data_IF_670859061268
#
_entry.id   IF_670859061268
#
_cell.length_a   1.000
_cell.length_b   1.000
_cell.length_c   1.000
_cell.angle_alpha   90.00
_cell.angle_beta   90.00
_cell.angle_gamma   90.00
#
_symmetry.space_group_name_H-M   'P 1'
#
loop_
_entity.id
_entity.type
_entity.pdbx_description
1 polymer ?
2 non-polymer ?
3 non-polymer ?
4 water ?
#
# COMPACT_ATOMS: atom_id res chain seq x y z
N UNK A 27 15.81 -33.43 5.37
CA UNK A 27 16.71 -32.82 6.35
C UNK A 27 16.17 -31.47 6.82
N UNK A 28 16.04 -30.54 5.89
CA UNK A 28 15.51 -29.21 6.18
C UNK A 28 14.03 -29.17 5.86
N UNK A 29 13.24 -28.50 6.71
CA UNK A 29 11.85 -28.28 6.36
C UNK A 29 11.78 -27.36 5.13
N UNK A 30 10.57 -27.20 4.58
CA UNK A 30 10.44 -26.34 3.41
C UNK A 30 10.64 -24.88 3.78
N UNK A 31 10.39 -24.52 5.04
CA UNK A 31 10.64 -23.15 5.49
C UNK A 31 12.13 -22.85 5.44
N UNK A 32 12.93 -23.66 6.14
CA UNK A 32 14.38 -23.50 6.12
C UNK A 32 14.93 -23.45 4.71
N UNK A 33 14.32 -24.17 3.77
CA UNK A 33 14.79 -24.14 2.38
C UNK A 33 14.47 -22.80 1.73
N UNK A 34 13.22 -22.32 1.83
CA UNK A 34 12.87 -21.04 1.24
C UNK A 34 13.75 -19.91 1.80
N UNK A 35 13.98 -19.96 3.12
CA UNK A 35 14.88 -19.00 3.76
C UNK A 35 16.26 -19.08 3.12
N UNK A 36 16.81 -20.28 3.02
CA UNK A 36 18.11 -20.40 2.36
C UNK A 36 18.09 -19.78 0.95
N UNK A 37 16.96 -19.84 0.25
CA UNK A 37 16.92 -19.27 -1.10
C UNK A 37 16.98 -17.75 -1.07
N UNK A 38 16.14 -17.11 -0.25
CA UNK A 38 15.94 -15.68 -0.40
C UNK A 38 16.44 -14.84 0.77
N UNK A 39 16.71 -15.46 1.94
CA UNK A 39 17.16 -14.72 3.10
C UNK A 39 18.54 -14.09 3.01
N UNK A 40 19.49 -14.66 2.23
CA UNK A 40 20.76 -13.92 1.99
C UNK A 40 20.57 -12.47 1.58
N UNK A 41 19.53 -12.18 0.79
CA UNK A 41 19.36 -10.83 0.22
C UNK A 41 18.55 -9.92 1.11
N UNK A 42 18.15 -10.39 2.29
CA UNK A 42 17.38 -9.58 3.23
C UNK A 42 18.37 -8.78 4.07
N UNK A 43 18.20 -7.46 4.08
CA UNK A 43 19.17 -6.55 4.64
C UNK A 43 18.56 -5.82 5.82
N UNK A 44 19.42 -5.35 6.72
CA UNK A 44 19.03 -4.42 7.77
C UNK A 44 19.21 -3.00 7.25
N UNK A 45 18.29 -2.12 7.65
CA UNK A 45 18.30 -0.72 7.22
C UNK A 45 18.29 0.15 8.46
N UNK A 46 19.25 1.07 8.57
CA UNK A 46 19.28 1.96 9.73
C UNK A 46 19.48 3.40 9.29
N UNK A 47 18.71 4.31 9.86
CA UNK A 47 18.83 5.75 9.57
C UNK A 47 19.62 6.51 10.62
N UNK A 48 19.70 5.98 11.84
CA UNK A 48 20.51 6.56 12.91
C UNK A 48 21.25 5.45 13.67
N UNK A 84 14.62 2.36 11.88
CA UNK A 84 15.29 1.08 11.63
C UNK A 84 14.30 -0.02 11.21
N UNK A 85 14.75 -0.91 10.31
CA UNK A 85 13.91 -2.01 9.84
C UNK A 85 14.65 -2.91 8.87
N UNK A 86 13.93 -3.52 7.92
CA UNK A 86 14.53 -4.47 7.00
C UNK A 86 14.19 -4.11 5.56
N UNK A 87 14.97 -4.65 4.63
CA UNK A 87 14.63 -4.45 3.23
C UNK A 87 15.17 -5.65 2.48
N UNK A 88 15.11 -5.68 1.15
CA UNK A 88 15.74 -6.78 0.44
C UNK A 88 16.23 -6.34 -0.93
N UNK A 89 17.38 -6.89 -1.34
CA UNK A 89 17.98 -6.58 -2.62
C UNK A 89 17.25 -7.36 -3.71
N UNK A 90 16.83 -6.67 -4.75
CA UNK A 90 16.05 -7.29 -5.82
C UNK A 90 16.79 -7.28 -7.14
N UNK A 91 17.98 -6.69 -7.21
CA UNK A 91 18.76 -6.64 -8.43
C UNK A 91 20.23 -6.53 -8.07
N UNK A 92 21.07 -7.22 -8.84
CA UNK A 92 22.51 -7.23 -8.56
C UNK A 92 23.13 -5.84 -8.63
N UNK A 93 22.40 -4.83 -9.11
CA UNK A 93 22.95 -3.50 -9.26
C UNK A 93 22.74 -2.63 -8.02
N UNK A 94 22.22 -3.19 -6.94
CA UNK A 94 22.06 -2.48 -5.70
C UNK A 94 20.67 -1.93 -5.42
N UNK A 95 19.67 -2.35 -6.18
CA UNK A 95 18.30 -1.92 -5.93
C UNK A 95 17.71 -2.73 -4.79
N UNK A 96 17.18 -2.04 -3.79
CA UNK A 96 16.66 -2.60 -2.56
C UNK A 96 15.26 -2.07 -2.35
N UNK A 97 14.33 -2.94 -1.96
CA UNK A 97 12.97 -2.54 -1.61
C UNK A 97 12.83 -2.53 -0.09
N UNK A 98 11.98 -1.63 0.39
CA UNK A 98 11.58 -1.64 1.80
C UNK A 98 10.27 -0.85 1.94
N UNK A 99 9.84 -0.60 3.18
CA UNK A 99 8.71 0.28 3.50
C UNK A 99 9.13 1.73 3.57
N UNK A 100 8.18 2.62 3.25
CA UNK A 100 8.40 4.03 3.48
C UNK A 100 8.59 4.32 4.96
N UNK A 101 7.85 3.60 5.83
CA UNK A 101 7.96 3.85 7.26
C UNK A 101 9.37 3.53 7.77
N UNK A 102 10.06 2.60 7.12
CA UNK A 102 11.41 2.27 7.54
C UNK A 102 12.34 3.47 7.40
N UNK A 103 12.30 4.12 6.24
CA UNK A 103 13.35 5.07 5.86
C UNK A 103 12.89 6.52 6.01
N UNK A 104 11.68 6.85 5.57
CA UNK A 104 11.32 8.25 5.39
C UNK A 104 11.39 8.93 6.75
N UNK A 105 11.82 10.17 6.80
CA UNK A 105 12.19 10.94 5.62
C UNK A 105 13.67 11.16 5.45
N UNK A 106 14.46 10.25 5.99
CA UNK A 106 15.91 10.33 5.82
C UNK A 106 16.27 9.96 4.39
N UNK A 107 17.16 10.75 3.78
CA UNK A 107 17.66 10.45 2.45
C UNK A 107 18.93 9.61 2.46
N UNK A 108 19.53 9.39 3.63
CA UNK A 108 20.73 8.56 3.78
C UNK A 108 20.45 7.46 4.81
N UNK A 109 20.69 6.21 4.42
CA UNK A 109 20.55 5.06 5.32
C UNK A 109 21.82 4.21 5.24
N UNK A 110 21.93 3.24 6.14
CA UNK A 110 22.99 2.25 6.13
C UNK A 110 22.36 0.86 5.94
N UNK A 111 22.88 0.13 4.96
CA UNK A 111 22.41 -1.20 4.60
C UNK A 111 23.41 -2.20 5.13
N UNK A 112 22.92 -3.31 5.68
CA UNK A 112 23.80 -4.39 6.12
C UNK A 112 23.29 -5.70 5.54
N UNK A 113 24.17 -6.41 4.83
CA UNK A 113 23.80 -7.71 4.31
C UNK A 113 23.91 -8.76 5.40
N UNK A 114 23.14 -9.85 5.24
CA UNK A 114 23.21 -10.95 6.21
C UNK A 114 24.63 -11.40 6.46
N UNK A 115 25.52 -11.21 5.48
CA UNK A 115 26.91 -11.62 5.62
C UNK A 115 27.77 -10.60 6.36
N UNK A 116 27.20 -9.47 6.80
CA UNK A 116 27.93 -8.47 7.57
C UNK A 116 28.57 -7.36 6.77
N UNK A 117 28.45 -7.37 5.44
CA UNK A 117 28.91 -6.25 4.63
C UNK A 117 27.95 -5.07 4.78
N UNK A 118 28.51 -3.90 5.04
CA UNK A 118 27.73 -2.67 5.19
C UNK A 118 27.94 -1.77 3.98
N UNK A 119 26.89 -1.05 3.60
CA UNK A 119 26.90 -0.17 2.45
C UNK A 119 26.23 1.15 2.81
N UNK A 120 26.73 2.23 2.21
CA UNK A 120 26.13 3.55 2.32
C UNK A 120 24.93 3.59 1.36
N UNK A 121 23.74 3.57 1.94
CA UNK A 121 22.52 3.53 1.14
C UNK A 121 21.95 4.92 0.88
N UNK A 122 21.56 5.14 -0.37
CA UNK A 122 20.84 6.35 -0.78
C UNK A 122 19.37 6.01 -0.95
N UNK A 123 18.50 6.69 -0.21
CA UNK A 123 17.07 6.54 -0.47
C UNK A 123 16.74 7.20 -1.81
N UNK A 124 16.25 6.41 -2.76
CA UNK A 124 15.92 6.85 -4.12
C UNK A 124 14.56 7.51 -4.19
N UNK A 125 13.71 7.31 -3.19
CA UNK A 125 12.39 7.90 -3.15
C UNK A 125 11.45 6.97 -2.39
N UNK A 126 10.38 7.55 -1.88
CA UNK A 126 9.36 6.81 -1.17
C UNK A 126 8.01 7.16 -1.74
N UNK A 127 7.07 6.22 -1.63
CA UNK A 127 5.66 6.47 -1.91
C UNK A 127 4.89 6.17 -0.63
N UNK A 128 4.48 7.23 0.07
CA UNK A 128 3.81 7.07 1.34
C UNK A 128 2.44 6.40 1.17
N UNK A 129 1.76 6.66 0.05
CA UNK A 129 0.43 6.09 -0.16
C UNK A 129 0.51 4.57 -0.19
N UNK A 130 1.53 4.02 -0.84
CA UNK A 130 1.71 2.58 -0.91
C UNK A 130 2.53 2.01 0.24
N UNK A 131 3.26 2.85 0.99
CA UNK A 131 4.21 2.43 2.02
C UNK A 131 5.41 1.69 1.42
N UNK A 132 5.87 2.15 0.26
CA UNK A 132 7.00 1.53 -0.42
C UNK A 132 8.13 2.53 -0.60
N UNK A 133 9.36 2.01 -0.55
CA UNK A 133 10.51 2.86 -0.84
C UNK A 133 11.56 2.02 -1.54
N UNK A 134 12.45 2.71 -2.26
CA UNK A 134 13.57 2.09 -2.95
C UNK A 134 14.85 2.72 -2.46
N UNK A 135 15.81 1.88 -2.09
CA UNK A 135 17.13 2.30 -1.61
C UNK A 135 18.16 1.71 -2.58
N UNK A 136 19.19 2.49 -2.91
CA UNK A 136 20.23 1.97 -3.77
C UNK A 136 21.57 1.97 -3.05
N UNK A 137 22.36 0.94 -3.31
CA UNK A 137 23.73 0.79 -2.85
C UNK A 137 24.61 0.54 -4.06
N UNK A 138 25.93 0.69 -3.84
CA UNK A 138 26.93 0.49 -4.88
C UNK A 138 27.54 -0.90 -4.77
N UNK A 139 27.32 -1.78 -5.75
CA UNK A 139 27.85 -3.15 -5.65
C UNK A 139 29.37 -3.22 -5.84
N UNK A 140 30.11 -3.18 -4.74
CA UNK A 140 31.54 -3.38 -4.78
C UNK A 140 31.88 -4.79 -4.32
N UNK A 141 32.96 -5.33 -4.87
CA UNK A 141 33.43 -6.62 -4.42
C UNK A 141 32.52 -7.74 -4.85
N UNK A 142 32.38 -8.74 -3.99
CA UNK A 142 31.57 -9.90 -4.31
C UNK A 142 30.12 -9.50 -4.57
N UNK A 143 29.43 -10.32 -5.38
CA UNK A 143 28.14 -9.94 -5.93
C UNK A 143 27.10 -9.89 -4.83
N UNK A 144 26.21 -8.94 -4.94
CA UNK A 144 25.12 -8.81 -4.00
C UNK A 144 24.15 -9.97 -4.16
N UNK A 145 23.79 -10.67 -3.08
CA UNK A 145 22.75 -11.69 -3.20
C UNK A 145 21.41 -11.03 -3.49
N UNK A 146 20.55 -11.78 -4.19
CA UNK A 146 19.30 -11.27 -4.76
C UNK A 146 18.17 -12.21 -4.35
N UNK A 147 17.02 -11.62 -3.93
CA UNK A 147 15.84 -12.45 -3.74
C UNK A 147 15.01 -12.49 -5.01
N UNK A 148 14.59 -13.67 -5.44
CA UNK A 148 13.78 -13.75 -6.67
C UNK A 148 12.35 -13.31 -6.39
N UNK A 149 11.75 -12.60 -7.34
CA UNK A 149 10.40 -12.09 -7.14
C UNK A 149 9.37 -13.05 -7.70
N UNK A 150 8.30 -13.26 -6.95
CA UNK A 150 7.18 -14.07 -7.39
C UNK A 150 6.11 -13.25 -8.09
N UNK A 151 4.88 -13.73 -8.01
CA UNK A 151 3.73 -13.00 -8.54
C UNK A 151 2.59 -13.10 -7.54
N UNK A 152 2.12 -11.95 -7.05
CA UNK A 152 1.09 -12.01 -6.02
C UNK A 152 -0.30 -12.31 -6.58
N UNK A 153 -0.51 -12.18 -7.90
CA UNK A 153 -1.81 -12.51 -8.47
C UNK A 153 -2.07 -14.02 -8.50
N UNK A 154 -1.05 -14.85 -8.23
CA UNK A 154 -1.23 -16.29 -8.11
C UNK A 154 -1.53 -16.75 -6.68
N UNK A 155 -1.48 -15.85 -5.71
CA UNK A 155 -1.74 -16.25 -4.34
C UNK A 155 -3.18 -16.71 -4.17
N UNK A 156 -3.37 -17.65 -3.26
CA UNK A 156 -4.69 -18.04 -2.81
C UNK A 156 -4.69 -17.99 -1.29
N UNK A 157 -5.85 -17.71 -0.70
CA UNK A 157 -5.95 -17.77 0.76
C UNK A 157 -5.67 -19.20 1.20
N UNK A 158 -4.83 -19.34 2.22
CA UNK A 158 -4.38 -20.62 2.67
C UNK A 158 -2.99 -21.00 2.20
N UNK A 159 -2.46 -20.30 1.18
CA UNK A 159 -1.08 -20.53 0.76
C UNK A 159 -0.14 -20.20 1.89
N UNK A 160 0.94 -20.96 2.00
CA UNK A 160 1.93 -20.70 3.05
C UNK A 160 2.54 -19.33 2.86
N UNK A 161 2.96 -18.71 3.96
CA UNK A 161 3.56 -17.39 3.88
C UNK A 161 4.67 -17.30 4.91
N UNK A 162 5.83 -16.85 4.49
CA UNK A 162 7.02 -16.80 5.33
C UNK A 162 7.53 -15.38 5.38
N UNK A 163 7.56 -14.78 6.57
CA UNK A 163 8.04 -13.41 6.76
C UNK A 163 9.47 -13.43 7.27
N UNK A 164 10.40 -12.83 6.50
CA UNK A 164 11.83 -12.81 6.81
C UNK A 164 12.28 -11.37 7.10
N UNK A 165 12.97 -11.18 8.23
CA UNK A 165 13.66 -9.95 8.50
C UNK A 165 15.16 -10.16 8.61
N UNK A 166 15.87 -9.04 8.63
CA UNK A 166 17.25 -8.98 9.12
C UNK A 166 17.35 -7.75 10.00
N UNK A 167 16.89 -7.84 11.26
CA UNK A 167 16.92 -6.66 12.14
C UNK A 167 18.30 -6.38 12.73
N UNK A 168 19.08 -7.44 13.00
CA UNK A 168 20.40 -7.29 13.60
C UNK A 168 21.48 -7.04 12.56
N UNK A 169 21.36 -7.68 11.38
CA UNK A 169 22.34 -7.59 10.32
C UNK A 169 23.13 -8.87 10.09
N UNK A 170 23.10 -9.80 11.05
CA UNK A 170 23.95 -10.99 11.00
C UNK A 170 23.17 -12.29 10.86
N UNK A 171 21.85 -12.23 10.88
CA UNK A 171 21.01 -13.43 10.76
C UNK A 171 19.61 -12.99 10.34
N UNK A 172 18.83 -13.95 9.87
CA UNK A 172 17.43 -13.70 9.56
C UNK A 172 16.54 -13.97 10.77
N UNK A 173 15.48 -13.19 10.86
CA UNK A 173 14.31 -13.52 11.67
C UNK A 173 13.26 -14.11 10.74
N UNK A 174 12.66 -15.23 11.15
CA UNK A 174 11.71 -15.91 10.29
C UNK A 174 10.44 -16.23 11.07
N UNK A 175 9.27 -15.96 10.48
CA UNK A 175 8.02 -16.43 11.04
C UNK A 175 7.16 -17.06 9.93
N UNK A 176 6.30 -17.99 10.34
CA UNK A 176 5.51 -18.81 9.42
C UNK A 176 4.01 -18.63 9.68
N UNK A 177 3.25 -18.59 8.63
CA UNK A 177 1.80 -18.48 8.73
C UNK A 177 1.23 -18.79 7.36
N UNK A 178 0.03 -18.29 7.09
CA UNK A 178 -0.56 -18.49 5.76
C UNK A 178 -1.05 -17.16 5.23
N UNK A 179 -1.48 -17.16 3.97
CA UNK A 179 -2.25 -16.04 3.45
C UNK A 179 -3.64 -16.08 4.08
N UNK A 180 -4.01 -15.03 4.81
CA UNK A 180 -5.30 -14.99 5.51
C UNK A 180 -6.41 -14.34 4.71
N UNK A 181 -6.13 -13.20 4.07
CA UNK A 181 -7.07 -12.50 3.20
C UNK A 181 -6.31 -12.00 1.99
N UNK A 182 -7.05 -11.73 0.92
CA UNK A 182 -6.53 -11.08 -0.27
C UNK A 182 -7.58 -10.06 -0.71
N UNK A 183 -7.15 -8.82 -0.89
CA UNK A 183 -8.09 -7.72 -1.11
C UNK A 183 -8.82 -7.82 -2.44
N UNK A 196 -3.56 0.68 -1.40
CA UNK A 196 -2.97 -0.66 -1.41
C UNK A 196 -3.99 -1.74 -1.03
N UNK A 197 -3.97 -2.87 -1.74
CA UNK A 197 -4.78 -4.05 -1.43
C UNK A 197 -3.91 -5.02 -0.66
N UNK A 198 -3.86 -4.86 0.65
CA UNK A 198 -2.90 -5.58 1.44
C UNK A 198 -3.21 -7.07 1.50
N UNK A 199 -2.16 -7.87 1.35
CA UNK A 199 -2.17 -9.25 1.80
C UNK A 199 -2.29 -9.25 3.31
N UNK A 200 -3.23 -10.03 3.83
CA UNK A 200 -3.23 -10.34 5.25
C UNK A 200 -2.63 -11.70 5.49
N UNK A 201 -1.86 -11.82 6.56
CA UNK A 201 -1.25 -13.10 6.90
C UNK A 201 -1.28 -13.27 8.42
N UNK A 202 -1.36 -14.53 8.90
CA UNK A 202 -1.10 -14.76 10.32
C UNK A 202 0.36 -15.12 10.60
N UNK A 203 1.25 -14.93 9.63
CA UNK A 203 2.68 -15.00 9.95
C UNK A 203 3.08 -13.77 10.76
N UNK A 204 3.57 -13.97 11.99
CA UNK A 204 3.81 -12.86 12.89
C UNK A 204 4.75 -11.84 12.26
N UNK A 205 4.33 -10.59 12.22
CA UNK A 205 5.12 -9.51 11.64
C UNK A 205 5.47 -8.52 12.75
N UNK A 206 6.76 -8.38 13.00
CA UNK A 206 7.35 -7.63 14.08
C UNK A 206 8.14 -6.45 13.53
N UNK A 207 8.40 -5.44 14.35
CA UNK A 207 9.45 -4.48 14.02
C UNK A 207 10.74 -5.20 13.64
N UNK A 208 11.47 -4.61 12.71
CA UNK A 208 12.74 -5.15 12.26
C UNK A 208 12.51 -6.23 11.25
N UNK A 209 11.50 -7.05 11.49
CA UNK A 209 11.00 -7.93 10.45
C UNK A 209 10.21 -7.18 9.38
N UNK A 210 9.71 -5.97 9.69
CA UNK A 210 9.00 -5.15 8.70
C UNK A 210 9.95 -4.57 7.66
N UNK A 211 9.41 -4.36 6.44
CA UNK A 211 10.21 -4.01 5.29
C UNK A 211 10.95 -5.16 4.64
N UNK A 212 11.08 -6.30 5.35
CA UNK A 212 11.63 -7.52 4.77
C UNK A 212 10.61 -8.18 3.86
N UNK A 213 11.03 -9.24 3.15
CA UNK A 213 10.12 -9.91 2.21
C UNK A 213 9.14 -10.88 2.88
N UNK A 214 8.01 -11.10 2.19
CA UNK A 214 7.08 -12.18 2.49
C UNK A 214 7.20 -13.23 1.38
N UNK A 215 7.60 -14.45 1.72
CA UNK A 215 7.86 -15.45 0.71
C UNK A 215 6.69 -16.43 0.59
N UNK A 216 6.59 -17.04 -0.57
CA UNK A 216 5.74 -18.21 -0.71
C UNK A 216 6.53 -19.45 -0.34
N UNK A 217 5.88 -20.61 -0.46
CA UNK A 217 6.50 -21.86 -0.02
C UNK A 217 7.76 -22.18 -0.81
N UNK A 218 7.93 -21.63 -2.01
CA UNK A 218 9.11 -21.86 -2.83
C UNK A 218 10.25 -20.88 -2.54
N UNK A 219 10.01 -19.81 -1.79
CA UNK A 219 11.04 -18.83 -1.48
C UNK A 219 11.02 -17.58 -2.34
N UNK A 220 10.03 -17.40 -3.21
CA UNK A 220 9.95 -16.20 -4.02
C UNK A 220 9.25 -15.09 -3.25
N UNK A 221 9.66 -13.85 -3.47
CA UNK A 221 9.01 -12.72 -2.82
C UNK A 221 7.61 -12.57 -3.42
N UNK A 222 6.59 -12.64 -2.56
CA UNK A 222 5.23 -12.31 -2.96
C UNK A 222 4.72 -11.04 -2.25
N UNK A 223 5.50 -10.44 -1.36
CA UNK A 223 5.07 -9.22 -0.72
C UNK A 223 6.15 -8.60 0.15
N UNK A 224 5.81 -7.45 0.73
CA UNK A 224 6.71 -6.66 1.57
C UNK A 224 6.02 -6.44 2.91
N UNK A 225 6.57 -7.05 3.98
CA UNK A 225 5.98 -6.94 5.31
C UNK A 225 5.81 -5.48 5.74
N UNK A 226 4.74 -5.18 6.49
CA UNK A 226 4.65 -3.90 7.20
C UNK A 226 4.31 -4.15 8.66
N UNK A 227 4.70 -3.19 9.52
CA UNK A 227 4.41 -3.25 10.95
C UNK A 227 3.05 -2.64 11.32
N UNK A 228 2.06 -2.69 10.42
CA UNK A 228 0.75 -2.08 10.70
C UNK A 228 -0.04 -2.92 11.70
N UNK A 233 -5.99 -9.47 15.46
CA UNK A 233 -4.65 -9.91 15.86
C UNK A 233 -4.70 -11.34 16.39
N UNK A 234 -3.69 -12.15 16.06
CA UNK A 234 -2.50 -11.71 15.35
C UNK A 234 -2.57 -11.81 13.83
N UNK A 235 -2.82 -10.67 13.20
CA UNK A 235 -2.87 -10.56 11.75
C UNK A 235 -1.92 -9.44 11.32
N UNK A 236 -1.23 -9.68 10.21
CA UNK A 236 -0.24 -8.76 9.72
C UNK A 236 -0.52 -8.44 8.27
N UNK A 237 0.01 -7.31 7.85
CA UNK A 237 -0.24 -6.81 6.52
C UNK A 237 1.03 -6.78 5.70
N UNK A 238 0.91 -7.11 4.42
CA UNK A 238 2.03 -7.05 3.49
C UNK A 238 1.57 -6.45 2.17
N UNK A 239 2.46 -5.64 1.58
CA UNK A 239 2.23 -5.04 0.27
C UNK A 239 2.49 -6.10 -0.80
N UNK A 240 1.52 -6.39 -1.68
CA UNK A 240 1.76 -7.43 -2.69
C UNK A 240 2.89 -7.04 -3.62
N UNK A 241 3.69 -8.04 -3.99
CA UNK A 241 4.88 -7.77 -4.79
C UNK A 241 4.51 -7.16 -6.13
N UNK A 242 3.41 -7.63 -6.73
CA UNK A 242 3.07 -7.13 -8.06
C UNK A 242 2.78 -5.62 -8.06
N UNK A 243 2.51 -5.03 -6.88
CA UNK A 243 2.32 -3.58 -6.75
C UNK A 243 3.66 -2.85 -6.74
N UNK A 244 4.59 -3.33 -5.90
CA UNK A 244 5.96 -2.83 -5.97
C UNK A 244 6.50 -2.91 -7.40
N UNK A 245 6.33 -4.06 -8.05
CA UNK A 245 6.92 -4.22 -9.39
C UNK A 245 6.36 -3.19 -10.37
N UNK A 246 5.14 -2.72 -10.15
CA UNK A 246 4.61 -1.64 -10.99
C UNK A 246 5.15 -0.27 -10.60
N UNK A 247 5.54 -0.07 -9.34
CA UNK A 247 6.03 1.23 -8.89
C UNK A 247 7.56 1.39 -8.97
N UNK A 248 8.29 0.29 -9.16
CA UNK A 248 9.72 0.26 -8.85
C UNK A 248 10.52 1.21 -9.74
N UNK A 249 10.27 1.17 -11.05
CA UNK A 249 10.98 2.07 -11.96
C UNK A 249 10.83 3.52 -11.52
N UNK A 250 9.59 3.96 -11.27
CA UNK A 250 9.34 5.35 -10.91
C UNK A 250 10.06 5.74 -9.63
N UNK A 251 9.99 4.89 -8.59
CA UNK A 251 10.67 5.22 -7.34
C UNK A 251 12.18 5.23 -7.50
N UNK A 252 12.73 4.28 -8.26
CA UNK A 252 14.17 4.28 -8.48
C UNK A 252 14.62 5.56 -9.18
N UNK A 253 13.81 6.07 -10.11
CA UNK A 253 14.14 7.33 -10.75
C UNK A 253 13.87 8.54 -9.87
N UNK A 254 13.36 8.37 -8.66
CA UNK A 254 13.09 9.50 -7.79
C UNK A 254 11.86 10.30 -8.17
N UNK A 255 10.96 9.73 -8.98
CA UNK A 255 9.74 10.39 -9.33
C UNK A 255 8.62 10.17 -8.32
N UNK A 256 7.52 10.89 -8.54
CA UNK A 256 6.32 10.80 -7.71
C UNK A 256 5.35 9.83 -8.38
N UNK A 257 4.95 8.79 -7.65
CA UNK A 257 3.88 7.90 -8.13
C UNK A 257 2.55 8.66 -8.13
N UNK A 258 1.76 8.58 -9.20
CA UNK A 258 0.51 9.34 -9.24
C UNK A 258 -0.56 8.68 -8.38
N UNK A 259 -1.21 9.48 -7.53
CA UNK A 259 -2.33 9.02 -6.72
C UNK A 259 -3.43 10.09 -6.73
N UNK A 260 -4.25 10.10 -7.78
CA UNK A 260 -5.32 11.10 -7.87
C UNK A 260 -6.42 10.82 -6.85
N UNK A 261 -6.99 11.89 -6.29
CA UNK A 261 -8.14 11.73 -5.40
C UNK A 261 -8.94 13.04 -5.43
N UNK A 262 -10.09 13.02 -4.77
CA UNK A 262 -10.89 14.23 -4.67
C UNK A 262 -11.05 14.71 -3.23
N UNK A 263 -10.87 13.85 -2.22
CA UNK A 263 -10.85 14.30 -0.85
C UNK A 263 -12.17 14.21 -0.11
N UNK A 264 -12.88 13.08 -0.22
CA UNK A 264 -14.10 12.86 0.55
C UNK A 264 -14.01 11.51 1.23
N UNK A 265 -14.45 11.46 2.50
CA UNK A 265 -14.84 10.22 3.13
C UNK A 265 -16.26 9.91 2.67
N UNK A 266 -16.43 8.77 2.01
CA UNK A 266 -17.67 8.47 1.31
C UNK A 266 -18.19 7.10 1.71
N UNK A 267 -19.51 6.96 1.65
CA UNK A 267 -20.18 5.76 2.12
C UNK A 267 -21.29 5.40 1.16
N UNK A 268 -21.36 4.12 0.79
CA UNK A 268 -22.50 3.63 0.04
C UNK A 268 -23.75 3.76 0.90
N UNK A 269 -24.79 4.39 0.37
CA UNK A 269 -26.03 4.59 1.11
C UNK A 269 -27.12 3.76 0.43
N UNK A 270 -27.86 2.97 1.22
CA UNK A 270 -29.02 2.17 0.84
C UNK A 270 -30.33 2.88 1.18
N UNK A 271 -31.38 2.60 0.41
CA UNK A 271 -32.67 3.25 0.70
C UNK A 271 -33.19 2.82 2.07
N UNK A 272 -33.02 1.55 2.44
CA UNK A 272 -33.37 1.15 3.79
C UNK A 272 -32.48 1.86 4.82
N UNK A 273 -31.23 2.16 4.46
CA UNK A 273 -30.37 2.90 5.35
C UNK A 273 -30.75 4.38 5.40
N UNK A 274 -31.25 4.94 4.28
CA UNK A 274 -31.62 6.35 4.26
C UNK A 274 -32.95 6.57 4.97
N UNK A 275 -33.92 5.68 4.77
CA UNK A 275 -35.15 5.73 5.53
C UNK A 275 -34.89 5.45 6.99
N UNK A 276 -34.01 4.50 7.29
CA UNK A 276 -33.62 4.27 8.68
C UNK A 276 -33.00 5.53 9.28
N UNK A 277 -32.11 6.18 8.51
CA UNK A 277 -31.46 7.41 8.97
C UNK A 277 -32.48 8.48 9.25
N UNK A 278 -33.38 8.71 8.28
CA UNK A 278 -34.38 9.74 8.42
C UNK A 278 -35.40 9.42 9.52
N UNK A 279 -35.47 8.18 10.00
CA UNK A 279 -36.34 7.93 11.15
C UNK A 279 -35.73 8.44 12.43
N UNK A 280 -34.41 8.58 12.50
CA UNK A 280 -33.76 8.93 13.76
C UNK A 280 -33.81 10.43 13.97
N UNK A 281 -34.48 10.94 15.01
CA UNK A 281 -34.56 12.39 15.18
C UNK A 281 -33.21 13.05 15.30
N UNK A 282 -32.17 12.29 15.65
CA UNK A 282 -30.86 12.86 15.91
C UNK A 282 -29.82 12.55 14.83
N UNK A 283 -30.22 11.95 13.70
CA UNK A 283 -29.27 11.94 12.59
C UNK A 283 -28.88 13.38 12.25
N UNK A 284 -27.60 13.62 11.89
CA UNK A 284 -27.18 14.98 11.58
C UNK A 284 -27.92 15.58 10.40
N UNK A 285 -28.35 14.78 9.42
CA UNK A 285 -29.00 15.34 8.26
C UNK A 285 -29.94 14.33 7.62
N UNK A 286 -30.98 14.85 6.99
CA UNK A 286 -31.91 14.04 6.19
C UNK A 286 -31.22 13.62 4.90
N UNK A 287 -31.45 12.39 4.48
CA UNK A 287 -30.81 11.80 3.30
C UNK A 287 -31.91 11.49 2.29
N UNK A 288 -31.72 11.84 1.03
CA UNK A 288 -32.80 11.68 0.05
C UNK A 288 -33.24 10.28 -0.35
N UNK A 289 -33.17 9.25 0.51
CA UNK A 289 -33.90 7.99 0.29
C UNK A 289 -33.61 7.38 -1.08
N UNK A 290 -32.35 7.06 -1.31
CA UNK A 290 -31.84 6.66 -2.61
C UNK A 290 -30.66 5.73 -2.40
N UNK A 291 -30.23 5.06 -3.46
CA UNK A 291 -28.96 4.33 -3.43
C UNK A 291 -27.91 5.26 -4.03
N UNK A 292 -26.92 5.60 -3.25
CA UNK A 292 -25.94 6.56 -3.71
C UNK A 292 -24.66 6.44 -2.94
N UNK A 293 -23.82 7.46 -3.11
CA UNK A 293 -22.57 7.62 -2.38
C UNK A 293 -22.74 8.83 -1.47
N UNK A 294 -22.91 8.57 -0.17
CA UNK A 294 -23.09 9.63 0.80
C UNK A 294 -21.73 10.23 1.11
N UNK A 295 -21.60 11.55 0.98
CA UNK A 295 -20.38 12.22 1.40
C UNK A 295 -20.41 12.32 2.93
N UNK A 296 -19.52 11.59 3.60
CA UNK A 296 -19.45 11.60 5.06
C UNK A 296 -18.57 12.71 5.55
N UNK A 297 -17.56 13.08 4.76
CA UNK A 297 -16.71 14.15 5.24
C UNK A 297 -15.99 14.74 4.04
N UNK A 298 -15.81 16.05 4.06
CA UNK A 298 -15.02 16.74 3.05
C UNK A 298 -13.69 17.08 3.69
N UNK A 299 -12.62 16.45 3.21
CA UNK A 299 -11.31 16.66 3.80
C UNK A 299 -10.82 18.08 3.50
N UNK A 300 -10.16 18.72 4.47
CA UNK A 300 -9.69 20.09 4.24
C UNK A 300 -8.56 20.15 3.23
N UNK A 301 -8.61 21.18 2.38
CA UNK A 301 -7.56 21.45 1.42
C UNK A 301 -7.63 20.62 0.17
N UNK A 302 -8.76 20.02 -0.12
CA UNK A 302 -8.88 19.02 -1.16
C UNK A 302 -9.60 19.57 -2.37
N UNK A 303 -9.57 18.85 -3.49
CA UNK A 303 -10.43 19.24 -4.61
C UNK A 303 -11.91 19.25 -4.23
N UNK A 304 -12.35 18.36 -3.34
CA UNK A 304 -13.78 18.32 -2.98
C UNK A 304 -14.19 19.56 -2.21
N UNK A 305 -13.36 20.02 -1.27
CA UNK A 305 -13.70 21.25 -0.57
C UNK A 305 -13.72 22.44 -1.54
N UNK A 306 -12.73 22.51 -2.42
CA UNK A 306 -12.64 23.61 -3.37
C UNK A 306 -13.80 23.61 -4.37
N UNK A 307 -14.33 22.43 -4.71
CA UNK A 307 -15.51 22.37 -5.56
C UNK A 307 -16.79 22.72 -4.83
N UNK A 308 -16.74 22.87 -3.50
CA UNK A 308 -17.92 23.20 -2.74
C UNK A 308 -18.73 22.03 -2.24
N UNK A 309 -18.20 20.82 -2.30
CA UNK A 309 -18.92 19.67 -1.81
C UNK A 309 -19.08 19.80 -0.29
N UNK A 310 -20.24 19.40 0.23
CA UNK A 310 -20.48 19.44 1.67
C UNK A 310 -20.82 18.06 2.21
N UNK A 311 -20.48 17.85 3.47
CA UNK A 311 -20.96 16.71 4.22
C UNK A 311 -22.46 16.59 4.06
N UNK A 312 -22.94 15.35 3.88
CA UNK A 312 -24.33 15.09 3.66
C UNK A 312 -24.74 15.11 2.22
N UNK A 313 -23.86 15.53 1.31
CA UNK A 313 -24.18 15.38 -0.10
C UNK A 313 -24.22 13.90 -0.46
N UNK A 314 -25.16 13.54 -1.31
CA UNK A 314 -25.23 12.19 -1.86
C UNK A 314 -24.73 12.27 -3.29
N UNK A 315 -23.69 11.53 -3.59
CA UNK A 315 -23.24 11.45 -4.97
C UNK A 315 -24.09 10.39 -5.66
N UNK A 316 -24.74 10.77 -6.75
CA UNK A 316 -25.66 9.91 -7.47
C UNK A 316 -25.01 9.37 -8.74
N UNK A 317 -24.17 10.18 -9.40
CA UNK A 317 -23.46 9.59 -10.51
C UNK A 317 -22.17 10.35 -10.78
N UNK A 318 -21.22 9.67 -11.40
CA UNK A 318 -20.12 10.40 -12.04
C UNK A 318 -20.71 10.91 -13.34
N UNK A 319 -19.90 11.46 -14.24
CA UNK A 319 -20.54 12.02 -15.43
C UNK A 319 -21.23 10.93 -16.21
N UNK A 320 -22.57 10.97 -16.20
CA UNK A 320 -23.38 10.00 -16.93
C UNK A 320 -23.63 8.69 -16.24
N UNK A 321 -22.58 8.00 -15.76
CA UNK A 321 -22.74 6.66 -15.21
C UNK A 321 -23.25 6.74 -13.77
N UNK A 322 -24.36 6.07 -13.43
CA UNK A 322 -24.81 6.07 -12.04
C UNK A 322 -23.85 5.29 -11.16
N UNK A 323 -23.84 5.64 -9.88
CA UNK A 323 -22.96 4.92 -8.96
C UNK A 323 -23.61 4.85 -7.60
N UNK A 324 -23.43 3.70 -6.95
CA UNK A 324 -23.84 3.50 -5.58
C UNK A 324 -22.71 2.92 -4.75
N UNK A 325 -21.51 2.77 -5.33
CA UNK A 325 -20.38 2.08 -4.72
C UNK A 325 -19.20 3.04 -4.63
N UNK A 326 -18.74 3.32 -3.41
CA UNK A 326 -17.59 4.21 -3.26
C UNK A 326 -16.33 3.65 -3.90
N UNK A 327 -16.16 2.32 -3.81
CA UNK A 327 -14.98 1.68 -4.40
C UNK A 327 -14.95 1.88 -5.90
N UNK A 328 -16.11 1.91 -6.55
CA UNK A 328 -16.17 2.17 -7.99
C UNK A 328 -15.77 3.61 -8.30
N UNK A 329 -16.23 4.56 -7.47
CA UNK A 329 -15.86 5.96 -7.67
C UNK A 329 -14.35 6.13 -7.62
N UNK A 330 -13.70 5.49 -6.64
CA UNK A 330 -12.25 5.54 -6.56
C UNK A 330 -11.63 5.12 -7.88
N UNK A 331 -12.09 4.01 -8.46
CA UNK A 331 -11.48 3.50 -9.69
C UNK A 331 -11.73 4.43 -10.87
N UNK A 332 -12.88 5.12 -10.90
CA UNK A 332 -13.09 6.11 -11.95
C UNK A 332 -12.13 7.28 -11.80
N UNK A 333 -11.88 7.74 -10.58
CA UNK A 333 -10.96 8.86 -10.33
C UNK A 333 -9.53 8.48 -10.70
N UNK A 334 -9.11 7.28 -10.32
CA UNK A 334 -7.79 6.80 -10.70
C UNK A 334 -7.65 6.70 -12.22
N UNK A 335 -8.61 6.04 -12.88
CA UNK A 335 -8.56 5.94 -14.34
C UNK A 335 -8.56 7.33 -15.00
N UNK A 336 -9.11 8.34 -14.32
CA UNK A 336 -9.05 9.70 -14.86
C UNK A 336 -7.61 10.19 -14.96
N UNK A 337 -6.88 10.18 -13.85
CA UNK A 337 -5.54 10.69 -13.75
C UNK A 337 -5.50 11.96 -12.94
N UNK A 338 -4.30 12.56 -12.89
CA UNK A 338 -4.12 13.83 -12.17
C UNK A 338 -4.57 15.01 -13.02
N UNK A 339 -5.11 16.04 -12.34
CA UNK A 339 -5.56 17.27 -12.98
C UNK A 339 -6.62 17.01 -14.06
N UNK A 340 -7.54 16.10 -13.77
CA UNK A 340 -8.67 15.88 -14.67
C UNK A 340 -9.95 16.35 -13.98
N UNK A 341 -10.78 17.03 -14.75
CA UNK A 341 -12.09 17.44 -14.28
C UNK A 341 -13.06 16.28 -14.38
N UNK A 342 -13.74 15.99 -13.27
CA UNK A 342 -14.85 15.06 -13.24
C UNK A 342 -16.12 15.81 -12.89
N UNK A 343 -17.23 15.47 -13.55
CA UNK A 343 -18.54 16.03 -13.22
C UNK A 343 -19.29 15.07 -12.31
N UNK A 344 -19.75 15.60 -11.17
CA UNK A 344 -20.47 14.82 -10.19
C UNK A 344 -21.94 15.24 -10.15
N UNK A 345 -22.82 14.24 -10.17
CA UNK A 345 -24.25 14.38 -9.85
C UNK A 345 -24.47 14.11 -8.37
N UNK A 346 -25.02 15.11 -7.68
CA UNK A 346 -25.21 15.16 -6.23
C UNK A 346 -26.63 15.57 -5.86
N UNK A 347 -27.10 15.10 -4.71
CA UNK A 347 -28.31 15.59 -4.08
C UNK A 347 -27.93 16.32 -2.79
N UNK A 348 -28.53 17.49 -2.57
CA UNK A 348 -28.29 18.26 -1.35
C UNK A 348 -29.60 18.69 -0.66
N UNK A 351 -32.34 19.06 -2.93
CA UNK A 351 -31.99 19.61 -4.25
C UNK A 351 -31.05 18.73 -5.07
N UNK A 352 -30.89 19.09 -6.34
CA UNK A 352 -30.01 18.38 -7.26
C UNK A 352 -28.95 19.34 -7.76
N UNK A 353 -27.72 18.87 -7.85
CA UNK A 353 -26.58 19.77 -7.98
C UNK A 353 -25.45 19.04 -8.68
N UNK A 354 -24.87 19.66 -9.70
CA UNK A 354 -23.72 19.13 -10.41
C UNK A 354 -22.51 19.99 -10.10
N UNK A 355 -21.38 19.35 -9.83
CA UNK A 355 -20.16 20.09 -9.53
C UNK A 355 -18.99 19.41 -10.21
N UNK A 356 -18.04 20.21 -10.71
CA UNK A 356 -16.84 19.66 -11.33
C UNK A 356 -15.67 19.71 -10.35
N UNK A 357 -14.99 18.59 -10.19
CA UNK A 357 -13.88 18.45 -9.26
C UNK A 357 -12.62 18.26 -10.08
N UNK A 358 -11.51 18.84 -9.62
CA UNK A 358 -10.23 18.74 -10.30
C UNK A 358 -9.37 17.79 -9.49
N UNK A 359 -9.13 16.58 -10.01
CA UNK A 359 -8.33 15.61 -9.28
C UNK A 359 -6.97 16.19 -8.95
N UNK A 360 -6.47 15.82 -7.77
CA UNK A 360 -5.19 16.30 -7.27
C UNK A 360 -4.45 15.12 -6.63
N UNK A 361 -3.16 15.32 -6.32
CA UNK A 361 -2.33 14.21 -5.86
C UNK A 361 -2.54 13.98 -4.37
N UNK A 362 -2.82 12.74 -3.99
CA UNK A 362 -3.04 12.44 -2.58
C UNK A 362 -1.73 12.57 -1.81
N UNK A 363 -1.75 13.31 -0.70
CA UNK A 363 -0.56 13.52 0.12
C UNK A 363 -0.82 13.36 1.62
#
# INVERSE_FOLDING_TARGET
>A
GIDPFTMADDLPPAPVITAQASVPLTSESFVAAAVSRSGPAVVRIDTETVVTRRTDPILDDPFFQEFFGRSFPVPPRERRIAGQGSGFIIDNSGIILTNAHVVDGASKVVVTLRDGRTFDGQVRGTDEVTDLAVVKIEPQGSALPVAPLGTSSNLQVGDWAIAVGNPVGLDNTVTLGIISTLGRSAAQAGIPDKRVEFIQTDAAINPGNAGGPLLNARGEVIGINTAIRADATGIGFAIPIDQAKAIQNTLAAGGTVPHPYIGVQMMNITVDQAQQNNRNPNSPFIIPEVDGILVMRVLPGTPAERAGIRRGDVIVAVDGTPISDGARLQRIVEQAGLNKALKLDLLRGDRRLSLTVQTAQLRNPTS
#
